data_IF_402391613487
#
_entry.id   IF_402391613487
#
_cell.length_a   1.000
_cell.length_b   1.000
_cell.length_c   1.000
_cell.angle_alpha   90.00
_cell.angle_beta   90.00
_cell.angle_gamma   90.00
#
_symmetry.space_group_name_H-M   'P 1'
#
loop_
_entity.id
_entity.type
_entity.pdbx_description
1 polymer ?
#
# COMPACT_ATOMS: atom_id res chain seq x y z
N UNK A 1 -18.54 10.95 -3.10
CA UNK A 1 -18.59 10.09 -2.31
C UNK A 1 -17.78 9.13 -2.29
N UNK A 2 -16.65 8.29 -2.41
CA UNK A 2 -16.06 6.99 -3.05
C UNK A 2 -16.21 6.68 -1.66
N UNK A 3 -16.54 5.50 -1.17
CA UNK A 3 -16.25 5.27 0.05
C UNK A 3 -15.25 4.49 0.07
N UNK A 4 -14.41 4.43 1.10
CA UNK A 4 -13.50 4.08 1.75
C UNK A 4 -13.32 2.54 1.93
N UNK A 5 -13.56 1.70 1.11
CA UNK A 5 -13.72 0.46 1.34
C UNK A 5 -12.76 -0.11 2.15
N UNK A 6 -13.01 -0.26 3.67
CA UNK A 6 -12.16 -0.53 4.73
C UNK A 6 -10.76 -0.56 4.94
N UNK A 7 -10.04 0.65 5.57
CA UNK A 7 -8.53 0.80 6.27
C UNK A 7 -8.73 -0.37 6.72
N UNK A 8 -8.43 -1.02 6.44
CA UNK A 8 -7.49 -2.42 7.39
C UNK A 8 -6.13 -2.36 7.81
N UNK A 9 -6.05 -2.56 8.97
CA UNK A 9 -4.92 -2.62 9.40
C UNK A 9 -3.81 -3.70 9.20
N UNK A 10 -2.89 -3.98 8.28
CA UNK A 10 -2.38 -5.46 8.13
C UNK A 10 -1.12 -5.13 8.77
N UNK A 11 -0.38 -6.78 8.44
CA UNK A 11 0.79 -6.67 8.53
C UNK A 11 1.87 -6.76 7.20
N UNK A 12 3.17 -5.59 7.11
CA UNK A 12 3.21 -5.99 5.92
C UNK A 12 5.07 -6.47 6.42
N UNK A 13 5.68 -7.55 5.75
CA UNK A 13 6.91 -7.44 5.92
C UNK A 13 7.10 -7.47 7.77
N UNK A 14 6.57 -7.87 8.46
CA UNK A 14 6.17 -7.57 9.96
C UNK A 14 6.40 -5.81 10.18
N UNK A 15 5.91 -4.94 9.41
CA UNK A 15 5.40 -3.65 9.71
C UNK A 15 3.90 -3.40 9.62
N UNK A 16 3.18 -2.97 10.66
CA UNK A 16 2.21 -2.40 10.56
C UNK A 16 1.63 -1.03 9.16
N UNK A 17 0.70 -1.51 8.31
CA UNK A 17 0.38 -0.71 7.27
C UNK A 17 -1.49 -0.90 7.44
N UNK A 18 -2.09 0.40 6.40
CA UNK A 18 -3.14 0.66 6.23
C UNK A 18 -3.16 0.00 4.67
N UNK A 19 -3.93 -0.83 4.47
CA UNK A 19 -4.52 -1.32 3.09
C UNK A 19 -6.16 -0.57 3.00
N UNK A 20 -6.48 0.11 1.49
CA UNK A 20 -7.99 0.89 1.94
C UNK A 20 -7.78 0.42 0.16
N UNK A 21 -9.13 1.23 -0.38
CA UNK A 21 -9.67 1.30 -1.65
C UNK A 21 -9.96 2.69 -1.94
N UNK A 22 -9.31 2.97 -3.06
CA UNK A 22 -10.19 4.44 -3.56
C UNK A 22 -9.94 4.55 -5.29
N UNK A 23 -11.22 5.47 -5.50
CA UNK A 23 -10.74 5.35 -6.92
C UNK A 23 -10.62 4.61 -7.78
N UNK A 24 -11.27 3.40 -7.61
CA UNK A 24 -10.29 1.95 -8.55
C UNK A 24 -8.91 1.56 -8.48
N UNK A 25 -8.37 2.27 -7.33
CA UNK A 25 -6.87 1.85 -6.58
C UNK A 25 -7.25 0.94 -5.33
N UNK A 26 -6.33 0.43 -5.11
CA UNK A 26 -5.86 -0.26 -3.80
C UNK A 26 -4.26 0.66 -3.96
N UNK A 27 -4.72 1.33 -2.16
CA UNK A 27 -3.31 1.47 -1.90
C UNK A 27 -2.85 0.70 -0.51
N UNK A 28 -1.23 1.01 -0.06
CA UNK A 28 -1.13 0.75 0.91
C UNK A 28 -0.34 1.41 1.45
N UNK A 29 -0.45 2.51 2.88
CA UNK A 29 0.26 3.28 3.63
C UNK A 29 0.51 2.94 4.72
N UNK A 30 2.08 3.44 5.05
CA UNK A 30 2.30 3.16 6.18
C UNK A 30 1.61 3.85 7.56
N UNK A 31 1.65 3.00 9.04
CA UNK A 31 0.90 3.41 10.09
C UNK A 31 1.89 4.22 10.87
N UNK A 32 3.07 4.27 10.99
CA UNK A 32 4.11 4.60 11.87
C UNK A 32 5.10 5.35 10.89
N UNK A 33 6.12 5.99 11.27
CA UNK A 33 7.42 6.54 10.87
C UNK A 33 8.04 5.19 10.71
N UNK A 34 8.93 5.12 9.70
CA UNK A 34 9.60 3.99 9.47
C UNK A 34 11.34 4.22 9.56
N UNK A 35 12.17 3.65 9.67
CA UNK A 35 13.42 3.81 9.70
C UNK A 35 14.40 3.44 8.35
N UNK A 36 15.19 4.13 8.30
CA UNK A 36 15.66 4.06 6.25
C UNK A 36 15.54 2.80 6.27
N UNK A 37 16.23 2.00 6.44
CA UNK A 37 15.70 0.03 6.08
C UNK A 37 14.87 -0.29 5.98
N UNK A 38 13.85 -0.07 6.92
CA UNK A 38 12.46 -0.52 7.24
C UNK A 38 11.69 -0.06 6.35
N UNK A 39 11.82 1.59 5.42
CA UNK A 39 11.38 2.04 4.56
C UNK A 39 11.73 1.57 3.45
N UNK A 40 12.94 1.05 3.10
CA UNK A 40 13.72 0.39 1.82
C UNK A 40 13.27 -1.04 1.79
N UNK A 41 13.03 -1.50 2.85
CA UNK A 41 12.07 -3.32 2.76
C UNK A 41 10.67 -2.86 2.07
N UNK A 42 9.88 -1.91 2.82
CA UNK A 42 8.55 -1.81 2.57
C UNK A 42 8.56 -1.37 1.05
N UNK A 43 9.13 -0.49 0.48
CA UNK A 43 9.50 0.20 -0.99
C UNK A 43 9.78 -1.00 -2.33
N UNK A 44 10.50 -1.69 -1.82
CA UNK A 44 11.04 -2.88 -2.09
C UNK A 44 9.79 -3.92 -2.44
N UNK A 45 9.17 -4.31 -1.65
CA UNK A 45 8.08 -5.12 -0.92
C UNK A 45 7.10 -4.86 -2.32
N UNK A 46 6.63 -3.37 -2.17
CA UNK A 46 5.37 -2.56 -3.13
C UNK A 46 5.76 -2.59 -4.08
N UNK A 47 6.94 -2.60 -5.11
CA UNK A 47 7.60 -3.07 -6.01
C UNK A 47 7.52 -4.04 -6.67
N UNK A 48 7.95 -5.20 -5.62
CA UNK A 48 7.74 -6.98 -6.11
C UNK A 48 6.26 -7.31 -6.36
N UNK A 49 5.18 -6.26 -5.66
CA UNK A 49 3.68 -7.22 -5.59
C UNK A 49 3.02 -6.18 -6.96
N UNK A 50 3.64 -5.27 -7.47
CA UNK A 50 3.50 -4.51 -8.76
C UNK A 50 2.71 -3.09 -7.93
N UNK A 51 2.69 -3.20 -6.71
CA UNK A 51 2.35 -1.26 -6.39
C UNK A 51 3.65 -0.16 -7.22
N UNK A 52 3.05 0.64 -7.61
CA UNK A 52 4.16 1.80 -8.13
C UNK A 52 4.06 2.44 -6.72
N UNK A 53 4.94 3.18 -6.12
CA UNK A 53 5.14 4.20 -5.05
C UNK A 53 4.86 5.32 -5.27
N UNK A 54 3.81 5.98 -4.62
CA UNK A 54 3.68 7.38 -5.12
C UNK A 54 4.39 8.04 -3.61
N UNK A 55 5.32 9.26 -4.29
CA UNK A 55 6.75 9.69 -3.21
C UNK A 55 5.51 11.05 -2.45
N UNK A 56 4.81 11.14 -2.97
CA UNK A 56 4.04 12.67 -2.85
C UNK A 56 3.06 12.20 -1.39
N UNK A 57 2.36 11.09 -1.20
CA UNK A 57 1.48 10.59 0.01
C UNK A 57 2.10 9.64 0.66
N UNK A 58 3.30 8.84 -0.08
CA UNK A 58 3.78 8.13 0.58
C UNK A 58 3.29 6.46 0.66
N UNK A 59 2.52 6.49 -0.74
CA UNK A 59 1.86 5.26 -0.79
C UNK A 59 2.15 4.32 -1.47
N UNK A 60 1.95 2.71 -1.54
CA UNK A 60 1.74 2.25 -2.63
C UNK A 60 0.69 2.10 -3.18
N UNK A 61 0.66 2.25 -4.57
CA UNK A 61 -0.66 2.18 -5.20
C UNK A 61 -0.71 1.35 -6.32
N UNK A 62 -1.63 0.52 -6.76
CA UNK A 62 -1.89 -0.58 -7.40
C UNK A 62 -3.18 -0.43 -8.59
N UNK A 63 -3.74 -0.24 -9.22
CA UNK A 63 -5.39 -0.27 -10.10
C UNK A 63 -5.65 -1.76 -9.23
N UNK A 64 -7.06 -1.64 -8.87
CA UNK A 64 -7.79 -2.81 -8.31
C UNK A 64 -7.95 -3.65 -9.28
N UNK A 65 -8.06 -3.14 -10.84
CA UNK A 65 -8.21 -4.36 -11.81
C UNK A 65 -7.15 -5.37 -12.37
N UNK A 66 -6.24 -4.99 -11.89
CA UNK A 66 -4.48 -5.28 -12.12
C UNK A 66 -4.63 -6.79 -10.66
N UNK A 67 -5.39 -6.75 -9.64
CA UNK A 67 -5.67 -7.48 -8.46
C UNK A 67 -7.05 -9.11 -9.13
N UNK A 68 -7.55 -8.44 -10.29
CA UNK A 68 -8.04 -9.33 -10.47
C UNK A 68 -7.43 -10.71 -11.81
N UNK A 69 -6.70 -11.42 -11.01
CA UNK A 69 -6.62 -12.63 -11.47
C UNK A 69 -6.39 -13.92 -10.60
N UNK A 70 -7.51 -14.55 -11.04
CA UNK A 70 -8.03 -16.30 -10.33
C UNK A 70 -8.80 -16.39 -9.16
#
# INVERSE_FOLDING_TARGET
MERLLEEVRREFSGLPVYVGVEGGYVYVRRMAPMDRGQFRKYTEVCRRLGFRFDRREERGIKPLEELKTT
#
